data_IF_006835127228
#
_entry.id   IF_006835127228
#
_cell.length_a   1.000
_cell.length_b   1.000
_cell.length_c   1.000
_cell.angle_alpha   90.00
_cell.angle_beta   90.00
_cell.angle_gamma   90.00
#
_symmetry.space_group_name_H-M   'P 1'
#
loop_
_entity.id
_entity.type
_entity.pdbx_description
1 polymer ?
#
# COMPACT_ATOMS: atom_id res chain seq x y z
N UNK A 1 -24.38 21.58 -23.88
CA UNK A 1 -23.20 21.53 -22.75
C UNK A 1 -23.29 20.34 -21.55
N UNK A 2 -22.87 19.35 -21.92
CA UNK A 2 -22.72 18.18 -20.97
C UNK A 2 -21.43 17.74 -20.31
N UNK A 3 -21.37 18.21 -19.13
CA UNK A 3 -19.75 18.09 -18.31
C UNK A 3 -19.45 16.57 -18.19
N UNK A 4 -18.59 16.15 -18.97
CA UNK A 4 -17.97 14.59 -18.89
C UNK A 4 -17.38 14.53 -18.09
N UNK A 5 -17.98 13.82 -16.67
CA UNK A 5 -17.35 13.92 -15.48
C UNK A 5 -16.31 12.56 -15.66
N UNK A 6 -15.10 13.06 -15.02
CA UNK A 6 -13.93 12.29 -15.41
C UNK A 6 -13.97 11.44 -14.25
N UNK A 7 -14.21 10.13 -14.72
CA UNK A 7 -14.00 8.86 -13.96
C UNK A 7 -12.79 8.53 -13.88
N UNK A 8 -12.51 8.51 -12.45
CA UNK A 8 -11.46 7.64 -11.63
C UNK A 8 -10.92 6.50 -12.06
N UNK A 9 -9.59 6.55 -12.74
CA UNK A 9 -9.37 5.81 -13.82
C UNK A 9 -9.15 4.96 -12.36
N UNK A 10 -9.73 3.71 -12.04
CA UNK A 10 -9.86 2.52 -11.20
C UNK A 10 -8.40 1.36 -11.71
N UNK A 11 -7.46 1.58 -10.97
CA UNK A 11 -6.52 0.60 -11.38
C UNK A 11 -6.56 -0.85 -10.88
N UNK A 12 -6.74 -2.06 -10.90
CA UNK A 12 -6.39 -2.85 -10.30
C UNK A 12 -5.11 -3.13 -9.78
N UNK A 13 -5.39 -3.79 -8.62
CA UNK A 13 -4.14 -4.28 -7.61
C UNK A 13 -3.19 -5.11 -8.39
N UNK A 14 -1.92 -4.44 -8.57
CA UNK A 14 -0.93 -5.34 -9.01
C UNK A 14 -0.23 -6.28 -7.68
N UNK A 15 -0.07 -7.05 -7.69
CA UNK A 15 0.30 -8.03 -6.63
C UNK A 15 1.64 -9.29 -7.50
N UNK A 16 2.85 -9.20 -6.59
CA UNK A 16 3.68 -10.34 -7.27
C UNK A 16 2.59 -11.44 -7.37
N UNK A 17 2.89 -12.78 -8.37
CA UNK A 17 2.27 -13.82 -8.34
C UNK A 17 2.80 -14.44 -7.00
N UNK A 18 3.63 -14.56 -6.74
CA UNK A 18 4.01 -15.42 -5.29
C UNK A 18 3.23 -14.91 -4.16
N UNK A 19 3.03 -13.49 -3.80
CA UNK A 19 2.63 -13.14 -2.96
C UNK A 19 1.08 -12.96 -3.48
N UNK A 20 0.72 -13.09 -4.56
CA UNK A 20 -1.49 -13.34 -4.48
C UNK A 20 -0.86 -14.97 -4.27
N UNK A 21 -0.39 -15.96 -4.57
CA UNK A 21 -0.78 -17.15 -4.17
C UNK A 21 -0.77 -17.45 -3.03
N UNK A 22 0.67 -16.42 -2.11
CA UNK A 22 0.44 -16.52 -0.56
C UNK A 22 -1.02 -16.57 0.18
N UNK A 23 -1.12 -15.38 -0.79
CA UNK A 23 -2.81 -14.25 0.31
C UNK A 23 -3.89 -15.95 0.38
N UNK A 24 -3.68 -16.18 -0.71
CA UNK A 24 -4.96 -17.27 -1.32
C UNK A 24 -4.64 -18.31 -0.45
N UNK A 25 -3.41 -19.04 -0.24
CA UNK A 25 -3.08 -20.03 0.69
C UNK A 25 -3.35 -20.20 2.28
N UNK A 26 -3.14 -18.50 2.64
CA UNK A 26 -3.83 -18.17 3.89
C UNK A 26 -4.83 -17.77 3.98
N UNK A 27 -6.24 -17.90 3.14
CA UNK A 27 -6.96 -17.51 2.89
C UNK A 27 -8.19 -18.89 2.85
N UNK A 28 -7.14 -19.94 2.27
CA UNK A 28 -7.77 -21.37 2.25
C UNK A 28 -7.70 -22.28 3.53
N UNK A 29 -8.06 -21.74 4.62
CA UNK A 29 -8.66 -22.56 5.71
C UNK A 29 -9.83 -23.06 5.89
N UNK A 30 -9.99 -24.21 5.73
CA UNK A 30 -11.03 -24.98 5.80
C UNK A 30 -11.44 -25.30 7.34
N UNK A 31 -12.37 -24.67 7.78
CA UNK A 31 -12.65 -24.51 9.15
C UNK A 31 -14.03 -24.31 10.33
N UNK A 32 -15.11 -24.73 10.02
CA UNK A 32 -16.10 -24.54 10.89
C UNK A 32 -17.01 -23.54 11.12
N UNK A 33 -16.32 -22.21 10.59
CA UNK A 33 -17.30 -20.61 10.73
C UNK A 33 -17.36 -20.07 9.31
N UNK A 34 -18.37 -20.68 9.00
CA UNK A 34 -19.37 -20.14 7.50
C UNK A 34 -19.37 -18.72 7.42
N UNK A 35 -19.48 -17.68 8.36
CA UNK A 35 -19.31 -16.36 8.63
C UNK A 35 -18.03 -15.82 7.92
N UNK A 36 -16.61 -16.32 8.78
CA UNK A 36 -15.59 -16.05 8.77
C UNK A 36 -15.25 -16.12 6.98
N UNK A 37 -15.53 -17.71 7.11
CA UNK A 37 -15.17 -18.56 5.65
C UNK A 37 -15.97 -17.74 4.08
N UNK A 38 -17.08 -16.87 4.24
CA UNK A 38 -17.43 -15.95 3.52
C UNK A 38 -16.87 -14.79 2.88
N UNK A 39 -16.22 -14.32 4.46
CA UNK A 39 -15.35 -13.02 4.22
C UNK A 39 -13.68 -13.45 3.39
N UNK A 40 -13.30 -14.72 4.00
CA UNK A 40 -12.46 -15.31 2.85
C UNK A 40 -12.41 -15.66 1.59
N UNK A 41 -13.80 -16.40 1.21
CA UNK A 41 -13.80 -16.36 0.08
C UNK A 41 -14.22 -14.84 -0.63
N UNK A 42 -14.66 -14.63 -0.17
CA UNK A 42 -14.80 -12.57 -1.55
C UNK A 42 -13.50 -12.05 -1.11
N UNK A 43 -12.47 -12.58 -0.32
CA UNK A 43 -11.35 -11.57 -0.55
C UNK A 43 -10.48 -13.01 -1.28
N UNK A 44 -10.57 -13.71 -1.42
CA UNK A 44 -9.85 -15.12 -2.64
C UNK A 44 -10.51 -14.55 -3.77
N UNK A 45 -11.71 -14.68 -4.08
CA UNK A 45 -12.37 -13.83 -5.57
C UNK A 45 -11.86 -12.43 -5.82
N UNK A 46 -11.66 -11.72 -4.92
CA UNK A 46 -11.11 -10.24 -5.04
C UNK A 46 -9.56 -10.10 -5.38
N UNK A 47 -9.24 -11.60 -4.83
CA UNK A 47 -7.63 -11.08 -5.59
C UNK A 47 -7.34 -11.79 -7.11
N UNK A 48 -8.50 -12.78 -7.36
CA UNK A 48 -8.74 -13.21 -8.94
C UNK A 48 -9.36 -12.60 -9.74
N UNK A 49 -10.14 -11.51 -9.52
CA UNK A 49 -10.44 -10.42 -9.99
C UNK A 49 -9.68 -9.39 -10.67
N UNK A 50 -9.54 -9.36 -12.37
CA UNK A 50 -9.26 -8.28 -12.87
C UNK A 50 -9.67 -7.00 -13.38
N UNK A 51 -10.59 -6.99 -12.98
CA UNK A 51 -11.69 -6.18 -13.18
C UNK A 51 -12.00 -4.86 -11.65
N UNK A 52 -11.12 -4.02 -12.12
CA UNK A 52 -11.10 -2.66 -10.87
C UNK A 52 -12.69 -2.44 -10.58
N UNK A 53 -13.22 -2.24 -11.22
CA UNK A 53 -14.66 -2.06 -10.80
C UNK A 53 -15.16 -3.17 -9.98
N UNK A 54 -15.24 -4.35 -10.19
CA UNK A 54 -15.62 -5.91 -9.65
C UNK A 54 -14.75 -5.78 -8.26
N UNK A 55 -13.37 -5.56 -7.99
CA UNK A 55 -12.75 -5.58 -7.13
C UNK A 55 -13.36 -4.54 -5.82
N UNK A 56 -13.46 -3.19 -6.50
CA UNK A 56 -14.26 -2.29 -5.69
C UNK A 56 -15.44 -2.26 -4.99
N UNK A 57 -16.61 -3.28 -5.48
CA UNK A 57 -17.63 -4.11 -4.97
C UNK A 57 -17.58 -4.77 -4.40
N UNK A 58 -16.97 -5.81 -4.75
CA UNK A 58 -16.28 -7.35 -3.81
C UNK A 58 -15.66 -6.26 -2.21
N UNK A 59 -15.02 -5.50 -2.57
CA UNK A 59 -14.05 -5.38 -0.70
C UNK A 59 -15.36 -4.74 -0.06
N UNK A 60 -16.20 -3.99 -0.62
CA UNK A 60 -17.24 -3.08 0.19
C UNK A 60 -17.98 -4.79 0.38
N UNK A 61 -18.43 -5.09 0.06
CA UNK A 61 -18.90 -6.31 -0.25
C UNK A 61 -18.73 -6.90 1.31
N UNK A 62 -17.23 -7.52 1.26
CA UNK A 62 -16.09 -7.91 2.31
C UNK A 62 -16.56 -6.88 3.26
N UNK A 63 -16.11 -5.86 3.36
CA UNK A 63 -16.46 -4.90 4.74
C UNK A 63 -18.06 -4.63 5.30
N UNK A 64 -18.75 -4.82 4.41
CA UNK A 64 -20.30 -5.42 5.29
C UNK A 64 -20.59 -6.06 6.13
N UNK A 65 -19.28 -7.16 5.50
CA UNK A 65 -19.34 -9.18 6.20
C UNK A 65 -18.50 -8.78 7.23
N UNK A 66 -17.54 -8.28 7.18
CA UNK A 66 -16.54 -7.94 8.63
C UNK A 66 -17.54 -6.76 9.66
N UNK A 67 -18.22 -6.09 9.36
CA UNK A 67 -18.89 -5.34 10.36
C UNK A 67 -20.30 -6.53 11.12
N UNK A 68 -20.45 -7.18 10.69
CA UNK A 68 -21.47 -7.67 10.90
C UNK A 68 -21.56 -9.05 11.73
N UNK A 69 -20.04 -9.11 11.77
CA UNK A 69 -19.27 -10.42 12.28
C UNK A 69 -19.44 -10.16 13.75
N UNK A 70 -19.42 -11.12 14.70
CA UNK A 70 -19.55 -11.33 15.92
C UNK A 70 -17.79 -12.00 17.01
N UNK A 71 -17.50 -11.93 17.88
CA UNK A 71 -16.18 -11.99 18.34
C UNK A 71 -16.52 -13.54 18.71
N UNK A 72 -17.32 -14.38 18.22
CA UNK A 72 -17.22 -15.64 18.49
C UNK A 72 -16.39 -16.47 17.41
N UNK A 73 -15.69 -15.54 16.25
CA UNK A 73 -15.46 -16.19 15.24
C UNK A 73 -13.93 -16.55 15.12
N UNK A 74 -13.45 -17.79 14.25
CA UNK A 74 -12.12 -18.54 13.89
C UNK A 74 -10.75 -16.96 13.73
N UNK A 75 -10.14 -16.96 15.19
CA UNK A 75 -9.30 -15.66 15.28
C UNK A 75 -8.07 -15.92 13.53
N UNK A 76 -7.90 -16.99 13.35
CA UNK A 76 -7.05 -17.72 12.33
C UNK A 76 -7.49 -17.53 10.90
N UNK A 77 -8.81 -17.16 10.49
CA UNK A 77 -9.31 -16.83 9.47
C UNK A 77 -9.48 -15.30 9.31
N UNK A 78 -9.50 -14.79 10.54
CA UNK A 78 -9.90 -13.15 10.75
C UNK A 78 -8.41 -12.66 10.25
N UNK A 79 -7.87 -13.03 11.05
CA UNK A 79 -6.65 -12.70 11.03
C UNK A 79 -5.37 -12.92 9.76
N UNK A 80 -6.15 -13.37 8.75
CA UNK A 80 -5.50 -13.76 7.80
C UNK A 80 -6.29 -13.06 6.66
N UNK A 81 -7.96 -12.54 6.72
CA UNK A 81 -8.16 -11.46 6.03
C UNK A 81 -8.04 -10.35 6.33
N UNK A 82 -8.20 -9.67 7.50
CA UNK A 82 -6.93 -8.65 7.76
C UNK A 82 -5.48 -8.40 7.02
N UNK A 83 -4.94 -9.48 6.96
CA UNK A 83 -3.42 -9.29 6.70
C UNK A 83 -3.55 -9.15 4.60
N UNK A 84 -4.57 -10.07 4.20
CA UNK A 84 -4.91 -9.35 3.13
C UNK A 84 -5.05 -8.44 2.89
N UNK A 85 -6.00 -7.45 3.22
CA UNK A 85 -7.03 -6.08 3.05
C UNK A 85 -5.48 -5.19 3.47
N UNK A 86 -4.24 -5.58 4.83
CA UNK A 86 -3.43 -4.68 5.08
C UNK A 86 -2.34 -4.64 3.63
N UNK A 87 -2.04 -5.65 3.21
CA UNK A 87 -0.72 -5.86 2.15
C UNK A 87 -1.64 -5.22 0.70
N UNK A 88 -3.03 -5.64 0.37
CA UNK A 88 -3.37 -4.89 -0.58
C UNK A 88 -3.48 -3.46 -0.16
N UNK A 89 -4.47 -3.01 0.94
CA UNK A 89 -4.05 -1.50 1.24
C UNK A 89 -2.74 -1.10 1.01
N UNK A 90 -1.60 -1.44 1.35
CA UNK A 90 -0.29 -0.99 1.37
C UNK A 90 0.72 -1.09 0.16
N UNK A 91 0.39 -1.91 -1.17
CA UNK A 91 0.40 -2.00 -2.44
C UNK A 91 -0.11 -1.06 -3.31
N UNK A 92 -1.22 -0.85 -3.06
CA UNK A 92 -2.19 0.39 -3.81
C UNK A 92 -1.73 2.11 -3.48
N UNK A 93 -1.64 2.99 -4.86
CA UNK A 93 -1.36 4.35 -4.38
C UNK A 93 -2.43 4.83 -3.67
N UNK A 94 -2.46 6.24 -3.33
CA UNK A 94 -3.53 6.78 -2.58
C UNK A 94 -4.41 6.84 -3.48
N UNK A 95 -4.40 7.90 -4.86
CA UNK A 95 -5.27 7.73 -5.67
C UNK A 95 -6.49 6.87 -6.23
N UNK A 96 -5.80 5.34 -6.26
CA UNK A 96 -6.62 4.43 -5.71
C UNK A 96 -7.75 4.18 -5.24
N UNK A 97 -8.92 4.22 -6.12
CA UNK A 97 -10.55 3.66 -5.44
C UNK A 97 -10.40 2.72 -4.24
N UNK A 98 -9.56 1.56 -4.90
CA UNK A 98 -9.98 0.29 -4.52
C UNK A 98 -9.07 0.46 -3.09
N UNK A 99 -8.16 1.48 -2.56
CA UNK A 99 -7.36 1.94 -1.32
C UNK A 99 -8.49 2.49 -0.91
N UNK A 100 -9.27 3.56 -1.40
CA UNK A 100 -10.34 3.90 0.05
C UNK A 100 -11.39 3.00 0.44
N UNK A 101 -11.45 2.20 -0.74
CA UNK A 101 -12.26 1.41 -0.38
C UNK A 101 -12.19 0.18 0.80
N UNK A 102 -10.53 -0.39 0.75
CA UNK A 102 -10.03 -0.75 1.85
C UNK A 102 -9.60 0.10 2.76
N UNK A 103 -9.73 0.87 3.16
CA UNK A 103 -9.40 2.23 3.77
C UNK A 103 -11.24 2.33 4.59
N UNK A 104 -12.03 2.34 4.33
CA UNK A 104 -13.42 2.72 4.65
C UNK A 104 -13.69 1.16 5.35
N UNK A 105 -13.07 0.01 4.57
CA UNK A 105 -13.21 -1.49 5.02
C UNK A 105 -12.75 -1.82 6.77
N UNK A 106 -11.12 -1.00 6.65
CA UNK A 106 -10.52 -0.92 7.40
C UNK A 106 -10.55 -0.31 9.14
N UNK A 107 -11.47 0.94 8.34
CA UNK A 107 -12.02 1.79 9.30
C UNK A 107 -13.42 1.80 10.41
N UNK A 108 -14.31 0.93 9.48
CA UNK A 108 -15.74 0.12 9.57
C UNK A 108 -15.39 -1.25 10.71
N UNK A 109 -14.40 -1.84 10.92
CA UNK A 109 -14.35 -2.78 11.40
C UNK A 109 -14.57 -2.90 13.06
N UNK A 110 -15.20 -3.71 13.41
CA UNK A 110 -16.08 -3.26 14.91
C UNK A 110 -14.58 -3.62 15.88
N UNK A 111 -15.16 -2.99 17.01
CA UNK A 111 -14.06 -2.28 17.84
C UNK A 111 -12.92 -3.64 18.64
N UNK A 112 -13.44 -4.67 18.40
CA UNK A 112 -13.22 -5.65 18.91
C UNK A 112 -12.19 -6.60 18.12
N UNK A 113 -12.25 -6.19 16.66
CA UNK A 113 -11.45 -6.31 15.45
C UNK A 113 -10.32 -5.10 15.40
N UNK A 114 -10.56 -3.96 15.61
CA UNK A 114 -10.09 -2.72 15.26
C UNK A 114 -8.41 -3.12 15.65
N UNK A 115 -8.33 -3.73 17.07
CA UNK A 115 -6.57 -4.02 17.40
C UNK A 115 -5.94 -4.71 16.14
N UNK A 116 -6.50 -6.24 16.16
CA UNK A 116 -5.87 -6.54 15.20
C UNK A 116 -5.51 -5.93 13.85
N UNK A 117 -6.88 -5.61 13.53
CA UNK A 117 -6.56 -4.87 11.98
C UNK A 117 -5.51 -3.53 11.97
N UNK A 118 -5.49 -3.10 12.93
CA UNK A 118 -4.24 -1.88 12.66
C UNK A 118 -2.74 -2.76 13.47
N UNK A 119 -3.12 -3.94 14.12
CA UNK A 119 -1.47 -4.60 14.03
C UNK A 119 -1.36 -4.98 12.89
N UNK A 120 -1.80 -5.35 12.06
CA UNK A 120 -1.99 -6.18 11.17
C UNK A 120 -1.37 -4.85 10.03
N UNK A 121 -1.55 -4.05 9.76
CA UNK A 121 -1.70 -2.64 8.95
C UNK A 121 0.24 -2.24 9.54
N UNK A 122 0.39 -2.10 10.79
CA UNK A 122 1.34 -2.00 11.08
C UNK A 122 2.41 -2.53 10.96
N UNK A 123 2.34 -3.80 10.68
CA UNK A 123 3.26 -5.33 10.13
C UNK A 123 3.83 -5.03 8.84
N UNK A 124 2.51 -5.07 8.36
CA UNK A 124 2.30 -4.60 6.95
C UNK A 124 3.45 -3.07 5.88
N UNK A 125 3.17 -2.15 7.22
CA UNK A 125 3.72 -1.14 7.18
C UNK A 125 5.15 -1.22 7.64
N UNK A 126 5.74 -1.61 8.71
CA UNK A 126 6.66 -2.40 9.23
C UNK A 126 7.22 -3.08 7.73
N UNK A 127 7.28 -4.09 7.34
CA UNK A 127 7.29 -4.35 6.64
C UNK A 127 8.36 -3.85 4.98
N UNK A 128 7.05 -2.76 4.75
CA UNK A 128 7.16 -2.16 3.16
C UNK A 128 8.53 -0.69 3.51
N UNK A 129 8.57 -0.52 4.96
CA UNK A 129 9.58 0.38 5.32
C UNK A 129 10.87 -0.28 5.13
N UNK A 130 10.75 -1.65 5.89
CA UNK A 130 12.29 -2.36 5.90
C UNK A 130 12.28 -3.17 4.47
N UNK A 131 11.74 -3.32 3.69
CA UNK A 131 12.29 -3.98 2.09
C UNK A 131 12.36 -3.19 1.21
N UNK A 132 12.28 -1.45 1.14
CA UNK A 132 12.05 -0.96 -0.02
C UNK A 132 13.35 0.48 0.14
N UNK A 133 13.92 0.07 -1.17
CA UNK A 133 14.84 1.12 -1.99
C UNK A 133 14.21 2.38 -2.05
N UNK A 134 15.49 3.23 -2.42
CA UNK A 134 14.96 4.84 -2.34
C UNK A 134 14.05 5.18 -3.25
N UNK A 135 13.78 4.67 -4.27
CA UNK A 135 12.57 4.99 -5.62
C UNK A 135 11.13 4.98 -4.88
N UNK A 136 11.02 4.02 -3.74
CA UNK A 136 10.02 3.79 -3.12
C UNK A 136 9.56 4.59 -2.47
N UNK A 137 10.63 5.68 -1.68
CA UNK A 137 10.07 6.08 -0.33
C UNK A 137 9.13 7.37 -0.40
N UNK A 138 8.78 7.91 -1.79
CA UNK A 138 7.62 8.77 -1.57
C UNK A 138 6.53 8.26 -1.89
N UNK A 139 6.69 6.99 -2.01
CA UNK A 139 5.26 5.96 -2.01
C UNK A 139 4.66 5.49 -0.87
N UNK A 140 5.72 5.11 -0.10
CA UNK A 140 5.69 5.10 1.46
C UNK A 140 4.79 5.67 2.58
N UNK A 141 5.46 7.17 2.18
CA UNK A 141 5.32 8.29 3.34
C UNK A 141 4.25 8.87 3.02
N UNK A 142 3.83 8.84 1.83
CA UNK A 142 2.37 8.55 1.43
C UNK A 142 1.69 7.80 1.96
N UNK A 143 1.89 6.30 1.55
CA UNK A 143 0.97 5.63 2.54
C UNK A 143 1.08 6.03 4.20
N UNK A 144 1.92 5.76 4.74
CA UNK A 144 2.20 6.64 5.88
C UNK A 144 1.09 7.80 6.33
N UNK A 145 1.42 8.75 5.39
CA UNK A 145 0.59 9.67 5.69
C UNK A 145 -0.82 9.73 5.29
N UNK A 146 -1.58 8.79 4.82
CA UNK A 146 -2.88 8.51 4.85
C UNK A 146 -3.08 7.37 5.92
N UNK A 147 -2.60 6.84 6.36
CA UNK A 147 -2.58 5.62 7.58
C UNK A 147 -2.83 6.66 8.57
N UNK A 148 -2.21 7.78 8.83
CA UNK A 148 -2.43 8.52 10.32
C UNK A 148 -3.43 9.45 9.82
N UNK A 149 -4.07 9.60 8.46
CA UNK A 149 -5.26 10.40 8.83
C UNK A 149 -6.47 9.40 8.70
N UNK A 150 -6.09 8.51 8.03
CA UNK A 150 -7.30 7.44 8.13
C UNK A 150 -7.71 6.53 9.60
N UNK A 151 -6.64 6.56 9.93
CA UNK A 151 -7.38 5.28 11.73
C UNK A 151 -6.14 5.86 12.35
N UNK A 152 -7.08 5.79 13.73
CA UNK A 152 -6.48 5.55 14.93
C UNK A 152 -5.17 4.88 15.26
N UNK A 153 -4.27 4.49 14.45
CA UNK A 153 -3.27 4.20 14.90
C UNK A 153 -2.20 4.50 16.15
N UNK A 154 -2.40 3.80 16.98
CA UNK A 154 -2.20 4.62 18.62
C UNK A 154 -0.63 4.47 18.21
N UNK A 155 -0.38 4.96 19.57
CA UNK A 155 0.95 5.17 19.98
C UNK A 155 2.61 4.05 19.37
N UNK A 156 1.80 2.64 19.24
CA UNK A 156 2.51 1.86 18.98
C UNK A 156 3.14 2.12 17.75
N UNK A 157 2.81 2.57 16.66
CA UNK A 157 3.36 2.89 15.22
C UNK A 157 4.47 3.65 15.27
N UNK A 158 4.35 4.93 16.43
CA UNK A 158 5.03 6.52 16.36
C UNK A 158 6.81 6.15 16.89
N UNK A 159 7.10 5.20 17.60
CA UNK A 159 8.20 5.34 18.50
C UNK A 159 9.65 5.04 17.92
N UNK A 160 9.50 3.97 16.70
CA UNK A 160 11.21 3.31 16.57
C UNK A 160 11.14 3.06 14.90
N UNK A 161 10.15 2.41 14.19
CA UNK A 161 10.43 2.04 13.04
C UNK A 161 9.98 3.42 12.17
N UNK A 162 8.99 4.30 12.21
CA UNK A 162 9.09 5.74 11.81
C UNK A 162 9.93 6.21 11.95
N UNK A 163 10.84 6.28 12.66
CA UNK A 163 11.88 7.01 13.48
C UNK A 163 13.26 6.65 12.60
N UNK A 164 13.18 5.55 12.37
CA UNK A 164 14.34 4.58 11.73
C UNK A 164 14.59 4.79 10.06
N UNK A 165 13.01 4.85 9.79
CA UNK A 165 12.57 4.82 8.37
C UNK A 165 12.69 6.53 7.53
N UNK A 166 12.20 6.96 8.58
CA UNK A 166 12.86 8.70 8.57
C UNK A 166 14.19 9.07 8.64
N UNK A 167 15.04 8.78 9.17
CA UNK A 167 16.01 8.66 9.23
C UNK A 167 16.71 8.12 8.35
N UNK A 168 16.59 7.14 7.89
CA UNK A 168 17.16 6.26 5.92
C UNK A 168 16.59 6.71 4.93
N UNK A 169 15.41 7.61 4.97
CA UNK A 169 15.17 8.43 4.15
C UNK A 169 15.93 10.12 3.95
N UNK A 170 16.14 10.04 5.14
CA UNK A 170 16.71 11.78 5.50
C UNK A 170 18.54 11.66 4.69
N UNK A 171 18.88 10.23 5.08
CA UNK A 171 20.00 10.42 4.97
C UNK A 171 20.37 9.65 3.28
N UNK A 172 19.37 9.00 2.86
CA UNK A 172 19.55 8.58 1.01
C UNK A 172 19.16 10.01 0.15
N UNK A 173 18.00 11.31 0.99
CA UNK A 173 17.73 12.52 0.08
C UNK A 173 19.24 12.96 -0.05
N UNK A 174 20.38 13.47 0.68
CA UNK A 174 21.13 14.10 -0.06
C UNK A 174 22.49 13.02 -1.04
N UNK A 175 22.37 11.98 -1.12
CA UNK A 175 22.77 10.98 -2.24
C UNK A 175 22.29 11.27 -3.67
N UNK A 176 21.10 11.04 -3.50
CA UNK A 176 20.19 11.58 -4.98
C UNK A 176 20.92 12.78 -5.62
N UNK A 177 20.98 13.86 -4.61
CA UNK A 177 21.14 14.90 -5.11
C UNK A 177 22.70 15.24 -5.73
N UNK A 178 23.52 14.58 -4.98
CA UNK A 178 25.06 14.50 -5.71
C UNK A 178 25.16 13.56 -7.41
N UNK A 179 24.29 12.50 -7.09
CA UNK A 179 24.24 12.25 -8.69
C UNK A 179 23.62 13.34 -9.76
N UNK A 180 22.89 13.78 -9.58
CA UNK A 180 22.07 14.72 -10.30
C UNK A 180 23.08 15.90 -10.84
N UNK A 181 23.87 16.25 -9.71
CA UNK A 181 24.56 17.41 -10.16
C UNK A 181 26.20 16.93 -10.61
N UNK A 182 26.28 15.74 -10.54
CA UNK A 182 27.54 15.55 -10.98
C UNK A 182 26.94 15.08 -12.89
N UNK A 183 25.81 14.74 -13.28
CA UNK A 183 24.97 14.77 -14.76
C UNK A 183 25.13 16.33 -15.22
N UNK A 184 25.10 17.25 -14.52
CA UNK A 184 25.18 18.66 -15.24
C UNK A 184 26.34 19.27 -15.11
N UNK A 185 27.34 18.65 -14.25
CA UNK A 185 28.54 19.22 -14.60
C UNK A 185 29.48 18.84 -16.14
N UNK A 186 28.91 17.37 -16.19
CA UNK A 186 29.57 17.14 -17.81
C UNK A 186 28.94 17.73 -18.50
N UNK A 187 28.01 18.58 -18.95
CA UNK A 187 27.27 19.31 -19.95
C UNK A 187 28.08 20.91 -20.20
N UNK A 188 28.81 21.53 -18.87
CA UNK A 188 29.51 22.24 -19.22
C UNK A 188 30.89 22.12 -19.74
N UNK A 189 31.32 22.01 -19.69
CA UNK A 189 33.47 21.56 -20.13
C UNK A 189 32.78 21.12 -21.74
N UNK A 190 32.46 21.84 -22.77
CA UNK A 190 32.39 21.74 -23.71
C UNK A 190 32.25 22.62 -25.21
N UNK A 191 33.20 23.60 -24.62
CA UNK A 191 33.68 24.85 -25.77
C UNK A 191 34.93 25.99 -25.61
N UNK A 192 36.08 25.16 -25.40
CA UNK A 192 37.01 26.15 -25.17
C UNK A 192 38.25 25.59 -26.06
N UNK A 193 38.13 25.53 -27.61
CA UNK A 193 39.17 25.87 -28.81
C UNK A 193 39.27 26.81 -29.49
N UNK A 194 40.93 27.19 -28.84
CA UNK A 194 41.16 28.72 -29.18
C UNK A 194 41.76 28.38 -30.32
N UNK A 195 41.01 29.32 -31.36
CA UNK A 195 41.48 29.72 -33.04
C UNK A 195 42.67 30.82 -32.73
N UNK A 196 43.67 30.06 -33.33
CA UNK A 196 45.08 30.89 -33.14
C UNK A 196 45.74 30.80 -34.50
N UNK A 197 45.42 31.89 -35.45
CA UNK A 197 46.39 32.85 -36.33
C UNK A 197 46.67 31.88 -37.28
N UNK A 198 45.97 32.20 -38.39
CA UNK A 198 46.79 32.30 -40.03
C UNK A 198 47.80 33.37 -39.84
N UNK A 199 48.99 33.08 -40.26
CA UNK A 199 49.95 34.39 -40.86
C UNK A 199 49.72 34.11 -42.20
N UNK A 200 49.94 35.59 -42.55
CA UNK A 200 50.46 35.58 -44.18
C UNK A 200 51.39 35.33 -44.89
#
# INVERSE_FOLDING_TARGET
MVVKKKAAKVEAAVLDEEKLNRLIASLCISGGDEEAGQVAQSLQSFLQLTDPVQQVQLIKKTGSQLEVLTEEHSDGILDACLHTLSVVYTTLQAKNPLRRAIASVLGSVPGWLQERANDSLCGCLSDCMNRSSSDRYPQIVDIIATCLDGFPLGKIFFSISLLIFLHKVLEDHPRQNRYRNSFSDCIHTGHDSPVRGIKS
#
